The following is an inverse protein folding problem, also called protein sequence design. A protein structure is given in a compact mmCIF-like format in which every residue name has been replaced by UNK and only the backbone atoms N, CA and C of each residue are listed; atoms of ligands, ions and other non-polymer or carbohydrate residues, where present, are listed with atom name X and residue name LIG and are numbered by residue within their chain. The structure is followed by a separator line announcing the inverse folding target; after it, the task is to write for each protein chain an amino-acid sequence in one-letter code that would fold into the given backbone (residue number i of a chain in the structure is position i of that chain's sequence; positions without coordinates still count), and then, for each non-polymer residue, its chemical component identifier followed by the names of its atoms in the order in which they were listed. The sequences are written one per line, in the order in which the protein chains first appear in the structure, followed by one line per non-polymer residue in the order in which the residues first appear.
data_IF_947452969086
#
_entry.id   IF_947452969086
#
_cell.length_a   1.000
_cell.length_b   1.000
_cell.length_c   1.000
_cell.angle_alpha   90.00
_cell.angle_beta   90.00
_cell.angle_gamma   90.00
#
_symmetry.space_group_name_H-M   'P 1'
#
loop_
_entity.id
_entity.type
_entity.pdbx_description
1 polymer ?
#
# COMPACT_ATOMS: atom_id res chain seq x y z
N UNK A 1 6.35 -40.63 -18.16
CA UNK A 1 6.02 -40.04 -16.71
C UNK A 1 5.60 -38.73 -16.99
N UNK A 2 3.80 -38.22 -16.50
CA UNK A 2 3.72 -37.24 -16.85
C UNK A 2 4.49 -36.69 -15.47
N UNK A 3 4.35 -35.15 -15.75
CA UNK A 3 5.20 -34.18 -14.65
C UNK A 3 4.35 -34.12 -13.88
N UNK A 4 4.91 -34.17 -12.59
CA UNK A 4 3.68 -33.46 -11.81
C UNK A 4 3.90 -32.12 -11.58
N UNK A 5 3.07 -31.03 -11.40
CA UNK A 5 2.98 -29.63 -11.29
C UNK A 5 1.96 -28.81 -10.07
N UNK A 6 2.37 -27.70 -10.04
CA UNK A 6 1.61 -27.35 -9.02
C UNK A 6 -0.30 -27.67 -9.12
N UNK A 7 0.09 -27.11 -10.65
CA UNK A 7 -1.68 -27.32 -11.32
C UNK A 7 -2.34 -28.44 -11.21
N UNK A 8 -1.78 -29.26 -11.27
CA UNK A 8 -1.83 -30.70 -11.25
C UNK A 8 -1.95 -31.60 -9.92
N UNK A 9 -1.19 -31.00 -9.11
CA UNK A 9 -0.92 -31.87 -7.59
C UNK A 9 -2.10 -30.98 -6.92
N UNK A 10 -2.12 -29.28 -6.75
CA UNK A 10 -2.68 -29.31 -5.62
C UNK A 10 -4.38 -29.44 -5.47
N UNK A 11 -5.24 -29.57 -7.20
CA UNK A 11 -6.47 -29.79 -7.26
C UNK A 11 -6.62 -31.83 -6.49
N UNK A 12 -5.57 -32.84 -6.88
CA UNK A 12 -5.31 -33.93 -6.55
C UNK A 12 -5.06 -33.71 -4.94
N UNK A 13 -4.46 -33.21 -4.37
CA UNK A 13 -4.28 -33.03 -3.13
C UNK A 13 -5.86 -32.79 -2.85
N UNK A 14 -6.24 -31.52 -2.78
CA UNK A 14 -8.09 -30.97 -2.27
C UNK A 14 -8.89 -32.44 -2.21
N UNK A 15 -8.98 -32.95 -3.28
CA UNK A 15 -9.66 -34.29 -3.73
C UNK A 15 -9.36 -35.32 -2.32
N UNK A 16 -7.72 -35.87 -2.72
CA UNK A 16 -7.58 -37.21 -1.94
C UNK A 16 -7.60 -36.51 -0.09
N UNK A 17 -7.81 -35.29 0.31
CA UNK A 17 -8.54 -34.36 1.66
C UNK A 17 -9.43 -34.64 2.22
N UNK A 18 -10.84 -34.67 1.05
CA UNK A 18 -12.11 -34.39 1.38
C UNK A 18 -12.57 -35.85 2.33
N UNK A 19 -12.31 -36.51 2.47
CA UNK A 19 -12.23 -37.99 3.12
C UNK A 19 -11.69 -37.89 4.33
N UNK A 20 -10.74 -37.14 4.51
CA UNK A 20 -9.07 -36.87 5.84
C UNK A 20 -10.63 -36.08 6.97
N UNK A 21 -10.55 -36.46 7.95
CA UNK A 21 -11.65 -35.94 9.24
C UNK A 21 -10.46 -34.81 9.74
N UNK A 22 -10.87 -33.55 9.33
CA UNK A 22 -9.60 -32.30 10.11
C UNK A 22 -9.24 -32.75 11.44
N UNK A 23 -7.64 -33.32 11.54
CA UNK A 23 -6.89 -33.06 12.91
C UNK A 23 -7.32 -31.61 13.57
N UNK A 24 -7.73 -31.82 14.65
CA UNK A 24 -7.55 -31.10 16.29
C UNK A 24 -6.86 -30.76 16.23
N UNK A 25 -5.95 -30.00 15.75
CA UNK A 25 -4.32 -29.36 15.90
C UNK A 25 -5.02 -28.29 17.05
N UNK A 26 -4.04 -28.76 18.19
CA UNK A 26 -4.42 -27.26 19.25
C UNK A 26 -3.57 -26.10 18.17
N UNK A 27 -4.65 -24.79 17.97
CA UNK A 27 -4.35 -23.94 17.39
C UNK A 27 -4.23 -22.56 18.71
N UNK A 28 -2.97 -22.14 19.24
CA UNK A 28 -3.21 -21.27 20.02
C UNK A 28 -4.22 -20.12 19.54
N UNK A 29 -4.36 -19.69 20.90
CA UNK A 29 -5.49 -18.40 20.43
C UNK A 29 -4.85 -17.52 19.63
N UNK A 30 -5.47 -17.27 18.18
CA UNK A 30 -4.85 -16.73 16.90
C UNK A 30 -4.28 -15.57 17.46
N UNK A 31 -2.90 -15.16 17.80
CA UNK A 31 -2.49 -14.10 17.98
C UNK A 31 -2.77 -13.10 16.77
N UNK A 32 -3.37 -12.31 16.99
CA UNK A 32 -4.26 -10.96 15.43
C UNK A 32 -2.95 -10.24 15.86
N UNK A 33 -2.00 -10.23 15.12
CA UNK A 33 -1.12 -9.41 13.99
C UNK A 33 -1.10 -8.77 13.19
N UNK A 34 -2.55 -8.38 12.79
CA UNK A 34 -3.12 -7.80 12.09
C UNK A 34 -4.09 -6.86 12.25
N UNK A 35 -3.89 -5.01 11.83
CA UNK A 35 -5.11 -4.21 12.04
C UNK A 35 -6.38 -4.57 11.56
N UNK A 36 -6.96 -4.79 12.33
CA UNK A 36 -8.62 -5.77 11.84
C UNK A 36 -9.43 -4.91 11.44
N UNK A 37 -10.47 -4.99 10.79
CA UNK A 37 -11.68 -4.15 10.05
C UNK A 37 -12.54 -3.67 11.23
N UNK A 38 -12.79 -5.27 11.88
CA UNK A 38 -13.86 -5.20 13.05
C UNK A 38 -13.31 -4.56 14.35
N UNK A 39 -12.10 -3.76 14.01
CA UNK A 39 -11.56 -3.51 15.81
C UNK A 39 -12.13 -1.83 15.76
N UNK A 40 -12.57 -1.49 16.54
CA UNK A 40 -13.44 -0.10 16.98
C UNK A 40 -11.65 0.93 16.47
N UNK A 41 -13.04 1.95 15.11
CA UNK A 41 -11.78 3.24 15.13
C UNK A 41 -13.21 4.08 15.44
N UNK A 42 -12.57 5.68 15.90
CA UNK A 42 -12.92 7.20 15.66
C UNK A 42 -11.73 7.51 15.28
N UNK A 43 -11.86 8.40 14.27
CA UNK A 43 -10.69 9.37 13.58
C UNK A 43 -10.74 10.68 14.76
N UNK A 44 -9.99 11.16 15.45
CA UNK A 44 -9.74 12.41 15.70
C UNK A 44 -8.97 13.37 15.14
N UNK A 45 -9.04 14.33 15.65
CA UNK A 45 -8.07 15.63 15.58
C UNK A 45 -6.50 15.55 15.93
N UNK A 46 -6.26 13.90 16.43
CA UNK A 46 -5.05 13.78 17.05
C UNK A 46 -3.85 13.30 15.83
N UNK A 47 -2.28 13.77 16.45
CA UNK A 47 -1.66 13.40 15.28
C UNK A 47 -1.90 11.98 14.70
N UNK A 48 -1.77 11.27 13.30
CA UNK A 48 -1.46 9.97 12.82
C UNK A 48 -0.04 9.45 13.56
N UNK A 49 -0.26 8.10 13.82
CA UNK A 49 0.29 6.95 14.16
C UNK A 49 0.51 6.01 13.15
N UNK A 50 1.25 5.51 12.92
CA UNK A 50 1.87 4.36 12.32
C UNK A 50 0.57 3.29 12.47
N UNK A 51 0.00 2.50 13.19
CA UNK A 51 -0.67 1.67 14.21
C UNK A 51 -2.16 2.86 13.65
N UNK A 52 -2.56 3.81 14.29
CA UNK A 52 -3.69 4.57 14.03
C UNK A 52 -4.10 4.62 11.95
N UNK A 53 -2.86 5.04 11.25
CA UNK A 53 -3.16 4.93 9.82
C UNK A 53 -3.36 3.51 9.32
N UNK A 54 -2.57 2.83 9.68
CA UNK A 54 -2.90 1.29 9.12
C UNK A 54 -4.26 0.75 9.69
N UNK A 55 -4.74 1.18 10.83
CA UNK A 55 -6.35 0.90 11.17
C UNK A 55 -7.06 1.55 10.31
N UNK A 56 -7.22 2.50 10.12
CA UNK A 56 -8.20 3.80 8.68
C UNK A 56 -7.83 2.96 7.57
N UNK A 57 -6.63 2.17 7.17
CA UNK A 57 -6.63 2.01 5.67
C UNK A 57 -7.34 -0.09 5.90
N UNK A 58 -7.05 -0.74 6.91
CA UNK A 58 -7.81 -1.60 7.25
C UNK A 58 -9.26 -1.42 6.81
N UNK A 59 -9.74 -0.25 7.47
CA UNK A 59 -11.63 -0.26 7.55
C UNK A 59 -11.82 0.24 5.80
N UNK A 60 -11.02 1.08 5.32
CA UNK A 60 -11.63 1.58 3.82
C UNK A 60 -11.00 0.59 2.73
N UNK A 61 -10.31 -0.18 2.77
CA UNK A 61 -9.59 -1.23 1.62
C UNK A 61 -10.77 -1.95 1.50
N UNK A 62 -10.62 -1.73 0.06
CA UNK A 62 -12.44 -2.29 -0.55
C UNK A 62 -12.09 -4.06 -1.76
N UNK A 63 -12.59 -4.55 -1.33
CA UNK A 63 -12.68 -5.94 -2.01
C UNK A 63 -12.45 -5.26 -3.93
N UNK A 64 -11.32 -6.08 -4.48
CA UNK A 64 -10.61 -5.72 -5.69
C UNK A 64 -9.74 -4.14 -5.73
N UNK A 65 -9.39 -3.98 -4.37
CA UNK A 65 -7.90 -3.10 -4.62
C UNK A 65 -6.75 -3.55 -5.24
N UNK A 66 -6.06 -2.56 -5.57
CA UNK A 66 -5.00 -2.91 -6.30
C UNK A 66 -3.72 -2.48 -5.73
N UNK A 67 -2.91 -2.92 -4.78
CA UNK A 67 -1.87 -2.17 -4.04
C UNK A 67 -1.23 -2.54 -4.13
N UNK A 68 0.19 -1.27 -4.59
CA UNK A 68 1.92 -1.92 -4.39
C UNK A 68 1.80 -0.90 -3.37
N UNK A 69 2.47 -1.79 -2.08
CA UNK A 69 3.55 -1.36 -1.73
C UNK A 69 5.14 -1.30 -2.11
N UNK A 70 6.00 -0.61 -1.56
CA UNK A 70 7.52 -0.69 -1.51
C UNK A 70 7.68 -1.01 -0.54
N UNK A 71 9.33 -1.37 -0.20
CA UNK A 71 9.95 -2.06 0.94
C UNK A 71 9.35 -1.62 2.46
N UNK A 72 9.28 -0.57 3.11
CA UNK A 72 8.78 0.19 3.84
C UNK A 72 7.02 -0.16 4.41
N UNK A 73 6.46 0.39 2.78
CA UNK A 73 4.98 0.80 2.83
C UNK A 73 4.71 -1.16 2.63
N UNK A 74 5.20 -1.92 1.96
CA UNK A 74 4.44 -3.29 2.24
C UNK A 74 4.58 -4.09 3.28
N UNK A 75 6.05 -3.64 3.92
CA UNK A 75 6.13 -4.32 5.46
C UNK A 75 4.73 -3.66 6.44
N UNK A 76 4.75 -2.43 6.40
CA UNK A 76 3.35 -1.89 7.28
C UNK A 76 1.89 -2.14 6.25
N UNK A 77 1.63 -2.51 5.16
CA UNK A 77 0.51 -2.71 4.80
C UNK A 77 0.34 -4.74 4.77
N UNK A 78 1.15 -5.39 5.29
CA UNK A 78 1.03 -6.44 5.33
C UNK A 78 0.56 -7.12 6.23
N UNK A 79 0.65 -6.06 7.35
CA UNK A 79 -0.36 -6.18 8.69
C UNK A 79 -1.80 -5.59 8.65
N UNK A 80 -2.38 -5.67 7.34
CA UNK A 80 -3.72 -4.77 7.25
C UNK A 80 -4.28 -6.17 7.20
N UNK A 81 -5.28 -6.71 7.24
CA UNK A 81 -6.66 -7.62 7.61
C UNK A 81 -7.21 -6.92 5.38
N UNK A 82 -6.77 -7.38 4.82
CA UNK A 82 -7.52 -7.42 3.46
C UNK A 82 -8.68 -7.90 3.00
N UNK A 83 -10.11 -7.16 2.77
CA UNK A 83 -11.01 -7.50 2.20
C UNK A 83 -10.89 -8.93 0.87
N UNK A 84 -11.99 -9.09 0.67
CA UNK A 84 -11.56 -10.48 -0.95
C UNK A 84 -11.18 -9.54 -1.88
N UNK A 85 -10.60 -10.38 -2.75
CA UNK A 85 -10.04 -10.13 -3.81
C UNK A 85 -9.24 -8.96 -3.77
N UNK A 86 -8.69 -8.31 -2.85
CA UNK A 86 -7.74 -7.69 -2.89
C UNK A 86 -6.43 -8.25 -3.19
N UNK A 87 -5.26 -8.08 -4.20
CA UNK A 87 -4.15 -7.68 -4.80
C UNK A 87 -3.19 -7.06 -4.36
N UNK A 88 -2.17 -7.12 -3.61
CA UNK A 88 -1.62 -6.85 -2.90
C UNK A 88 0.09 -7.04 -3.65
N UNK A 89 0.69 -6.18 -4.33
CA UNK A 89 2.32 -6.36 -4.78
C UNK A 89 3.00 -5.66 -3.73
N UNK A 90 4.04 -6.52 -3.90
CA UNK A 90 5.41 -5.75 -2.91
C UNK A 90 6.81 -6.45 -3.57
N UNK A 91 7.83 -5.55 -3.19
CA UNK A 91 8.72 -6.15 -3.72
C UNK A 91 10.06 -7.17 -3.22
N UNK A 92 9.24 -7.68 -1.83
CA UNK A 92 10.04 -8.62 -0.52
C UNK A 92 11.35 -9.01 -0.75
N UNK A 93 11.22 -9.79 -1.94
CA UNK A 93 12.48 -10.84 -2.43
C UNK A 93 13.99 -9.93 -2.54
N UNK A 94 13.51 -8.79 -4.05
CA UNK A 94 14.34 -8.04 -4.18
C UNK A 94 14.90 -7.01 -3.45
N UNK A 95 14.04 -6.27 -3.06
CA UNK A 95 13.88 -5.02 -2.11
C UNK A 95 14.68 -3.91 -2.57
N UNK A 96 14.19 -3.27 -3.96
CA UNK A 96 14.69 -2.29 -4.86
C UNK A 96 13.35 -1.64 -4.35
N UNK A 97 13.93 -0.26 -3.73
CA UNK A 97 12.97 0.89 -3.22
C UNK A 97 12.67 1.61 -4.51
N UNK A 98 11.59 2.26 -4.51
CA UNK A 98 11.20 2.76 -5.52
C UNK A 98 10.62 1.82 -6.75
N UNK A 99 11.02 0.41 -6.79
CA UNK A 99 10.07 -0.37 -7.36
C UNK A 99 8.31 -0.70 -7.45
N UNK A 100 8.11 -0.57 -6.18
CA UNK A 100 6.64 -0.20 -5.66
C UNK A 100 5.98 0.45 -6.56
N UNK A 101 6.46 2.22 -6.88
CA UNK A 101 5.75 3.09 -7.31
C UNK A 101 6.08 2.38 -8.94
N UNK A 102 7.27 2.29 -9.35
CA UNK A 102 7.37 2.11 -10.76
C UNK A 102 6.63 0.61 -11.40
N UNK A 103 6.09 0.06 -10.41
CA UNK A 103 4.99 -0.95 -10.71
C UNK A 103 3.94 -0.90 -10.79
N UNK A 104 3.38 -0.29 -9.58
CA UNK A 104 2.15 0.82 -9.67
C UNK A 104 1.50 1.30 -11.34
N UNK A 105 3.06 2.23 -11.56
CA UNK A 105 2.58 3.01 -13.17
C UNK A 105 2.53 1.80 -14.15
N UNK A 106 3.07 1.29 -13.86
CA UNK A 106 3.02 -0.19 -15.10
C UNK A 106 1.35 -1.01 -15.08
N UNK A 107 1.20 -1.36 -13.85
CA UNK A 107 -0.46 -2.04 -13.66
C UNK A 107 -1.16 -0.78 -14.08
N UNK A 108 -0.88 0.60 -14.10
CA UNK A 108 -1.95 1.73 -14.71
C UNK A 108 -2.45 1.45 -15.97
N UNK A 109 -1.72 0.55 -16.73
CA UNK A 109 -2.46 0.15 -18.07
C UNK A 109 -2.71 -1.13 -18.02
N UNK A 110 -3.44 -2.10 -17.31
CA UNK A 110 -3.96 -3.23 -16.70
C UNK A 110 -5.34 -2.85 -17.04
N UNK A 111 -6.04 -3.97 -17.23
CA UNK A 111 -7.91 -3.34 -16.50
C UNK A 111 -7.64 -3.42 -15.04
N UNK A 112 -8.02 -2.47 -14.81
CA UNK A 112 -8.68 -1.91 -13.79
C UNK A 112 -9.76 -1.34 -13.54
N UNK A 113 -11.19 -1.97 -14.47
CA UNK A 113 -12.02 -1.81 -14.92
C UNK A 113 -12.73 -2.05 -13.02
N UNK A 114 -13.54 -0.69 -12.29
CA UNK A 114 -14.00 -1.23 -11.17
C UNK A 114 -13.31 -1.12 -9.80
N UNK A 115 -11.73 -1.32 -10.18
CA UNK A 115 -10.60 -1.72 -9.11
C UNK A 115 -10.28 -0.03 -8.68
N UNK A 116 -9.29 0.33 -7.10
CA UNK A 116 -8.49 0.97 -6.72
C UNK A 116 -7.35 0.76 -6.98
N UNK A 117 -6.49 1.39 -7.93
CA UNK A 117 -4.87 1.62 -7.66
C UNK A 117 -4.25 2.30 -6.82
N UNK A 118 -3.79 1.68 -5.45
CA UNK A 118 -3.38 2.20 -4.72
C UNK A 118 -1.60 2.14 -4.09
N UNK A 119 -0.96 2.74 -4.23
CA UNK A 119 0.04 3.36 -3.40
C UNK A 119 0.63 3.32 -2.04
N UNK A 120 1.26 2.27 -1.77
CA UNK A 120 1.65 2.59 0.01
C UNK A 120 3.38 2.62 -0.33
N UNK A 121 3.24 3.89 -0.33
CA UNK A 121 4.99 4.38 -1.00
C UNK A 121 5.79 5.07 0.48
N UNK A 122 6.77 4.37 0.81
CA UNK A 122 7.94 5.69 1.62
C UNK A 122 7.99 6.60 1.13
N UNK A 123 8.17 7.83 2.07
CA UNK A 123 9.37 9.31 1.63
C UNK A 123 10.52 8.71 0.76
N UNK A 124 11.50 8.46 0.82
CA UNK A 124 12.51 7.64 0.51
C UNK A 124 12.89 7.00 -0.67
N UNK A 125 11.70 6.18 -0.37
CA UNK A 125 11.58 5.19 -1.75
C UNK A 125 11.31 6.12 -3.30
N UNK A 126 10.00 6.43 -2.44
CA UNK A 126 9.35 7.79 -3.70
C UNK A 126 10.48 8.18 -4.38
N UNK A 127 11.03 9.25 -3.86
CA UNK A 127 12.06 9.85 -4.30
C UNK A 127 13.31 9.29 -5.40
N UNK A 128 13.11 7.92 -5.60
CA UNK A 128 13.85 7.09 -6.42
C UNK A 128 13.29 7.21 -7.79
N UNK A 129 12.11 7.16 -7.88
CA UNK A 129 11.07 7.07 -8.97
C UNK A 129 9.62 8.04 -9.34
N UNK A 130 10.10 8.91 -8.89
CA UNK A 130 9.02 10.33 -8.72
C UNK A 130 8.66 10.34 -9.75
N UNK A 131 9.78 10.63 -10.57
CA UNK A 131 9.25 11.27 -12.19
C UNK A 131 8.32 10.32 -12.94
N UNK A 132 7.81 9.00 -12.68
CA UNK A 132 6.26 8.36 -12.74
C UNK A 132 5.54 8.70 -12.82
N UNK A 133 5.49 9.80 -11.89
CA UNK A 133 4.16 10.62 -11.97
C UNK A 133 3.74 11.66 -13.10
N UNK A 134 4.87 11.83 -14.06
CA UNK A 134 5.27 12.16 -15.17
C UNK A 134 4.63 11.34 -16.43
N UNK A 135 4.43 9.90 -16.17
CA UNK A 135 4.25 8.88 -16.74
C UNK A 135 2.50 8.73 -16.35
N UNK A 136 2.16 8.71 -14.72
CA UNK A 136 0.67 9.09 -14.80
C UNK A 136 0.13 9.85 -15.33
N UNK A 137 0.36 11.34 -14.87
CA UNK A 137 0.00 12.46 -15.34
C UNK A 137 -0.66 12.35 -16.79
N UNK A 138 0.81 12.51 -18.18
CA UNK A 138 0.71 12.20 -19.56
C UNK A 138 -0.38 11.44 -19.97
N UNK A 139 -0.54 9.97 -19.53
CA UNK A 139 -1.55 8.95 -19.86
C UNK A 139 -3.00 9.28 -18.80
N UNK A 140 -3.14 10.19 -18.46
CA UNK A 140 -4.56 10.80 -17.69
C UNK A 140 -4.52 9.01 -16.71
N UNK A 141 -3.81 8.49 -15.94
CA UNK A 141 -4.06 7.27 -15.24
C UNK A 141 -4.82 7.77 -13.40
N UNK A 142 -5.45 6.78 -13.39
CA UNK A 142 -6.26 6.89 -12.23
C UNK A 142 -5.10 6.15 -10.91
N UNK A 143 -5.06 6.73 -10.17
CA UNK A 143 -4.22 6.64 -9.08
C UNK A 143 -3.69 7.09 -7.80
N UNK A 144 -4.23 6.02 -6.51
CA UNK A 144 -3.63 7.02 -5.47
C UNK A 144 -2.73 6.50 -4.68
N UNK A 145 -1.65 7.57 -4.56
CA UNK A 145 0.01 7.08 -3.96
C UNK A 145 -0.85 7.98 -2.41
N UNK A 146 -0.36 7.33 -1.47
CA UNK A 146 -0.08 7.44 -0.24
C UNK A 146 1.37 7.34 0.50
N UNK A 147 2.09 8.65 0.36
CA UNK A 147 3.68 8.67 0.63
C UNK A 147 3.73 8.84 2.02
N UNK A 148 4.30 7.72 2.83
CA UNK A 148 4.31 7.53 4.16
C UNK A 148 5.72 8.38 4.79
N UNK A 149 5.59 9.77 4.97
CA UNK A 149 6.53 10.54 5.16
C UNK A 149 7.32 10.81 6.80
N UNK A 150 7.96 9.72 6.88
CA UNK A 150 8.85 9.85 8.33
C UNK A 150 10.05 10.87 8.41
N UNK A 151 10.60 11.68 7.29
CA UNK A 151 11.65 12.35 7.20
C UNK A 151 12.54 10.91 6.94
N UNK A 152 12.72 10.15 6.18
CA UNK A 152 13.65 9.49 5.71
C UNK A 152 13.29 7.64 5.84
N UNK A 153 14.61 7.03 6.11
CA UNK A 153 14.38 5.45 6.03
C UNK A 153 14.07 4.86 7.19
N UNK A 154 12.99 4.81 7.93
CA UNK A 154 12.82 4.51 9.34
C UNK A 154 13.20 2.92 9.14
N UNK A 155 13.11 2.53 8.38
CA UNK A 155 13.45 0.39 8.50
C UNK A 155 14.77 0.23 8.53
N UNK A 156 15.74 1.19 8.29
CA UNK A 156 16.93 1.38 8.04
C UNK A 156 17.37 1.83 9.80
N UNK A 157 16.73 2.86 10.06
CA UNK A 157 17.32 3.21 11.99
C UNK A 157 16.15 2.01 12.62
N UNK A 158 15.65 0.81 12.43
CA UNK A 158 15.40 -0.03 13.19
C UNK A 158 16.39 -1.42 12.82
N UNK A 159 16.96 -1.10 11.97
CA UNK A 159 17.64 -2.71 11.89
C UNK A 159 19.32 -2.11 12.36
N UNK A 160 19.94 -1.03 12.34
CA UNK A 160 21.30 -0.75 12.45
C UNK A 160 21.76 -0.30 13.96
N UNK A 161 22.29 -0.72 14.38
CA UNK A 161 22.66 0.32 15.68
C UNK A 161 23.59 1.62 14.97
N UNK A 162 22.29 2.77 14.93
CA UNK A 162 23.25 4.34 14.27
C UNK A 162 21.48 4.55 13.82
N UNK A 163 20.92 5.10 14.25
CA UNK A 163 19.34 5.28 14.25
C UNK A 163 19.67 6.59 14.17
N UNK A 164 20.30 7.47 14.56
CA UNK A 164 20.75 9.03 14.29
C UNK A 164 21.74 9.46 13.16
N UNK A 165 22.35 8.09 12.18
CA UNK A 165 23.35 8.54 11.34
C UNK A 165 22.84 9.12 9.93
N UNK A 166 23.19 10.38 9.51
CA UNK A 166 22.61 11.26 8.42
C UNK A 166 22.48 10.78 7.11
N UNK A 167 22.80 9.58 7.09
CA UNK A 167 22.62 8.68 6.14
C UNK A 167 21.25 7.99 5.30
N UNK A 168 20.84 7.68 7.19
CA UNK A 168 19.15 8.12 7.03
C UNK A 168 17.89 8.90 7.01
N UNK A 169 18.99 10.02 6.71
CA UNK A 169 17.82 11.16 6.58
C UNK A 169 17.82 11.71 5.04
N UNK A 170 16.99 11.96 4.52
CA UNK A 170 16.24 12.37 3.35
C UNK A 170 15.57 13.95 3.10
N UNK A 171 16.12 14.49 2.35
CA UNK A 171 15.53 15.73 2.10
C UNK A 171 14.12 15.65 1.69
N UNK A 172 13.21 16.11 2.94
CA UNK A 172 11.86 16.59 2.88
C UNK A 172 11.31 17.10 1.73
N UNK A 173 10.54 16.59 0.91
CA UNK A 173 10.21 16.70 -0.46
C UNK A 173 8.26 17.62 -0.13
N UNK A 174 7.95 18.58 -1.00
CA UNK A 174 6.86 18.72 -0.81
C UNK A 174 5.77 18.07 -1.70
N UNK A 175 5.88 16.52 -1.58
CA UNK A 175 5.44 15.77 -2.12
C UNK A 175 3.85 15.71 -2.90
N UNK A 176 3.07 16.45 -2.31
CA UNK A 176 1.63 16.69 -2.42
C UNK A 176 1.26 17.38 -3.67
N UNK A 177 2.20 18.12 -3.66
CA UNK A 177 3.10 19.62 -5.12
C UNK A 177 3.62 18.99 -6.19
N UNK A 178 4.01 17.77 -6.24
CA UNK A 178 4.68 17.71 -7.40
C UNK A 178 3.92 16.83 -8.49
N UNK A 179 2.66 16.65 -8.70
CA UNK A 179 1.83 16.02 -9.83
C UNK A 179 1.97 17.43 -10.39
N UNK A 180 1.19 19.17 -10.27
CA UNK A 180 1.44 19.89 -10.68
C UNK A 180 2.85 20.90 -11.04
N UNK A 181 3.61 20.02 -10.36
CA UNK A 181 4.67 20.60 -11.10
C UNK A 181 5.68 19.79 -12.23
N UNK A 182 4.77 18.46 -12.23
CA UNK A 182 5.15 17.86 -13.48
C UNK A 182 4.65 17.81 -14.63
N UNK A 183 3.29 19.09 -14.74
CA UNK A 183 2.39 19.60 -15.15
C UNK A 183 1.30 19.00 -15.28
N UNK A 184 0.62 18.30 -14.59
CA UNK A 184 -0.59 18.08 -14.25
C UNK A 184 -1.81 19.56 -14.48
N UNK A 185 -3.10 19.23 -14.65
CA UNK A 185 -4.02 20.05 -14.92
C UNK A 185 -4.23 19.75 -13.66
N UNK A 186 -5.09 20.86 -12.95
CA UNK A 186 -6.15 20.77 -11.61
C UNK A 186 -7.05 19.80 -11.38
N UNK A 187 -7.42 19.17 -12.99
CA UNK A 187 -8.76 18.66 -13.16
C UNK A 187 -8.57 16.98 -13.29
N UNK A 188 -6.86 16.64 -13.50
CA UNK A 188 -6.20 15.92 -13.76
C UNK A 188 -5.44 14.94 -12.44
N UNK A 189 -4.93 15.80 -11.03
CA UNK A 189 -4.47 16.01 -10.12
C UNK A 189 -5.12 15.89 -8.57
N UNK A 190 -5.16 15.46 -7.67
CA UNK A 190 -5.39 16.02 -6.05
C UNK A 190 -3.81 15.71 -5.13
N UNK A 191 -3.80 16.67 -5.06
CA UNK A 191 -2.20 17.21 -3.99
C UNK A 191 -2.61 17.57 -2.45
N UNK A 192 -2.65 16.32 -1.74
CA UNK A 192 -3.26 16.33 -0.50
C UNK A 192 -1.88 16.32 0.77
N UNK A 193 -1.78 17.18 1.74
CA UNK A 193 -1.29 16.83 3.10
C UNK A 193 -2.34 16.29 4.39
N UNK A 194 -1.76 15.62 5.01
CA UNK A 194 -2.83 14.94 6.23
C UNK A 194 -1.50 15.17 7.60
N UNK A 195 -2.26 15.43 8.75
CA UNK A 195 -1.28 14.50 9.77
C UNK A 195 -2.16 14.55 10.90
N UNK A 196 -3.66 14.66 10.59
CA UNK A 196 -3.89 14.04 11.83
C UNK A 196 -5.42 13.11 11.58
N UNK A 197 -5.85 11.87 12.19
CA UNK A 197 -6.91 10.63 11.81
C UNK A 197 -8.19 11.20 11.03
N UNK A 198 -8.38 12.53 11.26
CA UNK A 198 -9.79 12.81 10.63
C UNK A 198 -9.68 13.06 9.37
N UNK A 199 -8.35 13.91 8.98
CA UNK A 199 -7.89 13.84 7.79
C UNK A 199 -7.60 13.11 6.79
N UNK A 200 -6.71 12.04 7.56
CA UNK A 200 -6.74 10.98 6.41
C UNK A 200 -8.16 9.98 6.08
N UNK A 201 -8.77 9.86 7.04
CA UNK A 201 -10.13 9.33 7.07
C UNK A 201 -11.27 9.96 6.01
N UNK A 202 -11.02 11.36 6.19
CA UNK A 202 -12.09 12.09 4.87
C UNK A 202 -11.13 11.92 3.28
N UNK A 203 -10.00 12.00 3.18
CA UNK A 203 -9.31 11.31 1.99
C UNK A 203 -10.07 10.00 1.80
N UNK A 204 -9.85 8.68 2.49
CA UNK A 204 -10.30 7.54 2.46
C UNK A 204 -11.66 7.42 2.62
N UNK A 205 -12.68 8.19 2.52
CA UNK A 205 -14.05 8.47 2.32
C UNK A 205 -14.32 8.64 0.93
N UNK A 206 -13.68 9.79 0.52
CA UNK A 206 -13.58 10.73 -0.50
C UNK A 206 -13.12 9.12 -2.03
N UNK A 207 -11.91 8.88 -1.65
CA UNK A 207 -11.67 7.31 -2.45
C UNK A 207 -12.29 6.25 -2.96
N UNK A 208 -13.70 6.66 -1.74
CA UNK A 208 -14.96 5.04 -1.93
C UNK A 208 -15.73 5.30 -3.25
N UNK A 209 -16.00 5.66 -3.79
CA UNK A 209 -16.70 6.08 -5.43
C UNK A 209 -15.21 5.28 -5.95
N UNK A 210 -14.44 5.32 -5.95
CA UNK A 210 -13.14 5.25 -7.07
C UNK A 210 -12.08 6.39 -7.05
N UNK A 211 -10.95 6.13 -7.72
CA UNK A 211 -9.80 6.96 -7.78
C UNK A 211 -10.01 7.90 -9.22
N UNK A 212 -10.01 9.09 -9.26
CA UNK A 212 -9.88 10.08 -10.49
C UNK A 212 -8.87 10.79 -10.58
N UNK A 213 -7.94 10.70 -11.71
CA UNK A 213 -6.77 11.44 -12.25
C UNK A 213 -5.62 10.78 -10.63
N UNK A 214 -4.85 11.57 -10.60
CA UNK A 214 -3.62 11.04 -9.89
C UNK A 214 -3.96 11.97 -8.37
N UNK A 215 -4.49 10.94 -7.51
CA UNK A 215 -4.52 11.72 -6.25
C UNK A 215 -2.99 10.76 -5.11
N UNK A 216 -2.60 12.30 -4.54
CA UNK A 216 -0.73 12.07 -4.08
C UNK A 216 -1.65 12.89 -2.70
N UNK A 217 -0.85 11.82 -1.34
CA UNK A 217 -1.74 11.93 -0.02
C UNK A 217 -0.14 12.23 0.55
N UNK A 218 0.47 13.27 1.13
CA UNK A 218 1.66 13.42 2.19
C UNK A 218 0.99 13.19 3.13
N UNK A 219 1.49 11.96 4.36
CA UNK A 219 0.95 11.78 5.33
C UNK A 219 2.15 12.21 6.61
#
# INVERSE_FOLDING_TARGET
MTRCTSQTFLPALAEACKGIPAAQIPTPPAKRFHFDRSEPIVAGPDKLTVDRMMLLFAHHFQSNDVIFGDAGGMINTSQVGLPSECMAFGNGNWASIGAGFGGLAGASFTDLEGKRLLGMLGDGAFQMTAQELSTLVKYKRDAALFVLNNAGYAAERAIHPGKERSYNDVQVWRYHMLPMAFGAEEAQCQGLEVRTEEELEKILKGLAGGVKGVTIVNI
#
